data_IF_372241717280
#
_entry.id   IF_372241717280
#
_cell.length_a   1.000
_cell.length_b   1.000
_cell.length_c   1.000
_cell.angle_alpha   90.00
_cell.angle_beta   90.00
_cell.angle_gamma   90.00
#
_symmetry.space_group_name_H-M   'P 1'
#
loop_
_entity.id
_entity.type
_entity.pdbx_description
1 polymer ?
#
# COMPACT_ATOMS: atom_id res chain seq x y z
N UNK A 1 -0.86 -4.36 -2.96
CA UNK A 1 0.57 -3.90 -3.12
C UNK A 1 1.49 -4.22 -2.39
N UNK A 2 1.39 -4.09 -1.09
CA UNK A 2 2.83 -4.24 0.10
C UNK A 2 2.94 -5.53 0.11
N UNK A 3 2.39 -6.97 -0.10
CA UNK A 3 2.52 -7.92 -0.21
C UNK A 3 3.21 -8.25 -1.52
N UNK A 4 2.82 -7.27 -2.75
CA UNK A 4 4.02 -7.74 -3.95
C UNK A 4 4.74 -7.05 -3.95
N UNK A 5 5.19 -6.05 -3.38
CA UNK A 5 5.93 -4.85 -3.16
C UNK A 5 7.22 -5.79 -2.56
N UNK A 6 6.74 -6.73 -1.25
CA UNK A 6 7.47 -7.40 -0.34
C UNK A 6 8.68 -8.15 -1.24
N UNK A 7 7.90 -8.59 -2.13
CA UNK A 7 8.65 -9.85 -3.17
C UNK A 7 9.20 -9.41 -4.36
N UNK A 8 9.04 -8.47 -4.35
CA UNK A 8 9.52 -7.50 -6.08
C UNK A 8 10.71 -6.34 -5.10
N UNK A 9 11.52 -5.89 -4.41
CA UNK A 9 12.04 -4.82 -3.39
C UNK A 9 12.89 -4.35 -4.14
N UNK A 10 13.58 -4.92 -5.24
CA UNK A 10 14.54 -4.80 -5.92
C UNK A 10 14.08 -3.75 -7.15
N UNK A 11 12.74 -3.45 -7.98
CA UNK A 11 12.23 -2.63 -8.42
C UNK A 11 11.23 -1.55 -7.90
N UNK A 12 11.74 -0.52 -8.21
CA UNK A 12 10.84 0.33 -7.82
C UNK A 12 9.58 0.67 -8.68
N UNK A 13 8.28 -0.24 -8.01
CA UNK A 13 7.35 0.43 -8.61
C UNK A 13 6.17 0.91 -8.47
N UNK A 14 5.65 1.56 -9.37
CA UNK A 14 4.44 2.82 -8.94
C UNK A 14 2.96 2.19 -9.32
N UNK A 15 1.75 2.31 -8.46
CA UNK A 15 0.61 1.82 -8.94
C UNK A 15 -0.25 3.09 -8.87
N UNK A 16 -1.14 2.59 -10.01
CA UNK A 16 -1.97 3.80 -10.31
C UNK A 16 -3.65 2.98 -10.47
N UNK A 17 -4.10 3.29 -9.61
CA UNK A 17 -5.51 3.06 -8.88
C UNK A 17 -6.64 3.73 -9.48
N UNK A 18 -7.71 2.96 -10.49
CA UNK A 18 -8.47 3.30 -11.01
C UNK A 18 -10.13 3.37 -10.14
N UNK A 19 -10.76 3.95 -10.04
CA UNK A 19 -12.23 3.38 -10.14
C UNK A 19 -13.23 3.56 -10.60
N UNK A 20 -14.26 3.66 -11.19
CA UNK A 20 -15.02 3.48 -11.89
C UNK A 20 -15.60 2.20 -13.00
N UNK A 21 -16.42 2.21 -14.06
CA UNK A 21 -16.56 1.09 -14.48
C UNK A 21 -15.88 0.59 -15.44
N UNK A 22 -15.98 -1.14 -15.60
CA UNK A 22 -15.06 -0.96 -16.56
C UNK A 22 -16.58 -2.02 -17.46
N UNK A 23 -16.23 -1.48 -19.07
CA UNK A 23 -17.50 -1.94 -19.97
C UNK A 23 -17.24 -2.99 -21.04
N UNK A 24 -16.27 -3.64 -20.41
CA UNK A 24 -15.64 -4.48 -21.52
C UNK A 24 -15.19 -5.96 -20.65
N UNK A 25 -15.74 -7.16 -21.19
CA UNK A 25 -15.37 -8.22 -20.32
C UNK A 25 -13.91 -8.51 -19.32
N UNK A 26 -13.95 -8.60 -18.40
CA UNK A 26 -12.55 -8.85 -17.42
C UNK A 26 -11.76 -9.91 -17.91
N UNK A 27 -11.07 -9.82 -18.73
CA UNK A 27 -9.98 -10.74 -18.80
C UNK A 27 -9.05 -11.12 -17.78
N UNK A 28 -8.51 -12.01 -16.73
CA UNK A 28 -7.53 -12.06 -15.69
C UNK A 28 -5.90 -12.61 -16.16
N UNK A 29 -6.29 -13.14 -17.07
CA UNK A 29 -5.04 -13.20 -17.69
C UNK A 29 -4.07 -12.21 -18.94
N UNK A 30 -5.29 -11.52 -19.80
CA UNK A 30 -4.85 -10.53 -20.60
C UNK A 30 -5.82 -8.90 -20.32
N UNK A 31 -4.53 -8.03 -20.16
CA UNK A 31 -4.93 -6.70 -19.68
C UNK A 31 -5.55 -6.00 -21.24
N UNK A 32 -5.40 -6.74 -22.43
CA UNK A 32 -5.09 -5.89 -23.93
C UNK A 32 -6.75 -6.19 -24.06
N UNK A 33 -7.36 -4.95 -23.72
CA UNK A 33 -8.84 -4.51 -24.59
C UNK A 33 -9.49 -4.42 -23.07
N UNK A 34 -9.29 -4.06 -22.28
CA UNK A 34 -9.79 -4.11 -20.99
C UNK A 34 -9.99 -2.18 -21.13
N UNK A 35 -11.78 -1.74 -21.22
CA UNK A 35 -11.67 -0.42 -21.91
C UNK A 35 -13.27 -0.17 -20.30
N UNK A 36 -12.80 1.40 -20.17
CA UNK A 36 -14.03 2.09 -19.31
C UNK A 36 -13.14 2.63 -18.23
N UNK A 37 -14.26 3.41 -17.39
CA UNK A 37 -13.28 4.70 -16.81
C UNK A 37 -12.43 4.30 -15.41
N UNK A 38 -12.43 2.60 -14.91
CA UNK A 38 -11.82 2.13 -14.33
C UNK A 38 -10.19 2.07 -14.71
N UNK A 39 -9.97 1.44 -15.75
CA UNK A 39 -8.76 1.20 -16.45
C UNK A 39 -8.23 2.96 -16.79
N UNK A 40 -9.30 4.00 -17.78
CA UNK A 40 -8.09 4.94 -17.72
C UNK A 40 -8.02 5.07 -16.72
N UNK A 41 -8.76 5.67 -15.24
CA UNK A 41 -8.11 6.61 -14.38
C UNK A 41 -7.09 5.67 -13.49
N UNK A 42 -6.62 4.28 -13.68
CA UNK A 42 -5.97 3.94 -13.19
C UNK A 42 -4.62 4.04 -14.08
N UNK A 43 -4.73 4.45 -15.74
CA UNK A 43 -3.69 5.22 -16.61
C UNK A 43 -3.15 6.38 -16.31
N UNK A 44 -4.46 7.42 -15.94
CA UNK A 44 -4.03 8.16 -15.82
C UNK A 44 -3.20 8.62 -14.61
N UNK A 45 -3.76 7.80 -13.06
CA UNK A 45 -3.21 7.73 -11.93
C UNK A 45 -1.56 7.37 -11.97
N UNK A 46 -1.00 6.66 -12.95
CA UNK A 46 0.41 6.16 -13.53
C UNK A 46 0.90 6.92 -13.81
N UNK A 47 0.58 7.71 -14.91
CA UNK A 47 1.07 9.03 -15.63
C UNK A 47 1.02 10.38 -14.53
N UNK A 48 0.32 10.53 -13.68
CA UNK A 48 0.46 11.30 -12.47
C UNK A 48 1.14 11.14 -11.40
N UNK A 49 1.59 10.02 -11.17
CA UNK A 49 2.00 9.53 -10.22
C UNK A 49 3.61 9.56 -10.50
N UNK A 50 4.09 9.43 -12.05
CA UNK A 50 5.25 9.22 -12.65
C UNK A 50 5.84 11.27 -12.39
N UNK A 51 5.16 12.20 -12.31
CA UNK A 51 5.27 13.21 -12.52
C UNK A 51 5.27 13.90 -11.15
N UNK A 52 4.34 13.79 -9.86
CA UNK A 52 4.06 13.63 -8.34
C UNK A 52 4.29 13.52 -7.53
N UNK A 53 5.65 12.38 -7.77
CA UNK A 53 5.68 11.29 -6.82
C UNK A 53 6.61 12.08 -5.69
N UNK A 54 6.38 13.51 -4.90
CA UNK A 54 6.92 13.77 -3.75
C UNK A 54 8.52 13.88 -3.74
N UNK A 55 9.24 13.63 -4.74
CA UNK A 55 10.57 12.93 -4.97
C UNK A 55 11.14 12.35 -4.52
N UNK A 56 10.24 11.25 -5.10
CA UNK A 56 10.60 9.79 -4.79
C UNK A 56 10.02 9.15 -3.90
N UNK A 57 9.08 9.28 -2.99
CA UNK A 57 8.70 9.05 -1.86
C UNK A 57 6.95 8.56 -1.72
N UNK A 58 6.38 9.06 -2.82
CA UNK A 58 4.66 8.31 -3.12
C UNK A 58 5.09 7.51 -4.03
N UNK A 59 4.77 6.22 -4.24
CA UNK A 59 4.53 5.58 -5.34
C UNK A 59 3.10 4.73 -5.51
N UNK A 60 1.80 5.36 -4.82
CA UNK A 60 0.45 5.22 -5.30
C UNK A 60 -0.12 6.51 -5.75
N UNK A 61 -1.38 6.62 -6.42
CA UNK A 61 -2.19 7.26 -6.53
C UNK A 61 -3.32 6.55 -7.21
N UNK A 62 -4.97 7.28 -6.80
CA UNK A 62 -5.80 6.93 -7.03
C UNK A 62 -6.32 7.94 -7.70
N UNK A 63 -7.12 7.65 -8.59
CA UNK A 63 -8.41 8.43 -9.74
C UNK A 63 -9.78 7.79 -9.71
N UNK A 64 -10.75 8.44 -9.01
CA UNK A 64 -11.78 8.20 -9.37
C UNK A 64 -12.95 9.79 -9.72
N UNK A 65 -13.90 9.58 -10.53
CA UNK A 65 -14.69 10.95 -10.40
C UNK A 65 -15.53 11.57 -9.51
N UNK A 66 -16.15 10.36 -7.99
CA UNK A 66 -15.99 10.61 -6.77
C UNK A 66 -14.66 11.60 -5.80
N UNK A 67 -14.93 12.88 -5.51
CA UNK A 67 -14.05 13.82 -5.06
C UNK A 67 -14.03 13.59 -3.88
N UNK A 68 -14.46 12.43 -3.15
CA UNK A 68 -13.66 12.14 -1.90
C UNK A 68 -13.06 11.49 -1.40
N UNK A 69 -12.35 10.55 -2.83
CA UNK A 69 -10.89 10.21 -3.04
C UNK A 69 -10.14 10.83 -2.82
N UNK A 70 -10.04 12.03 -2.65
CA UNK A 70 -8.47 13.03 -2.28
C UNK A 70 -7.96 12.64 -1.15
N UNK A 71 -9.24 12.51 -0.05
CA UNK A 71 -8.04 12.15 1.23
C UNK A 71 -7.77 10.78 1.55
N UNK A 72 -7.82 9.89 0.61
CA UNK A 72 -7.65 8.79 0.46
C UNK A 72 -6.11 9.09 -0.49
N UNK A 73 -5.85 9.70 -0.98
CA UNK A 73 -4.59 10.51 -1.75
C UNK A 73 -4.12 11.03 -0.55
N UNK A 74 -4.25 11.58 0.09
CA UNK A 74 -3.57 12.18 1.23
C UNK A 74 -3.02 11.26 2.09
N UNK A 75 -3.77 9.91 2.71
CA UNK A 75 -3.39 9.15 3.72
C UNK A 75 -2.39 8.11 2.83
N UNK A 76 -2.27 8.03 1.32
CA UNK A 76 -1.59 7.46 0.39
C UNK A 76 -0.35 7.75 0.77
N UNK A 77 -0.01 8.93 0.33
CA UNK A 77 1.01 9.53 0.17
C UNK A 77 1.51 9.86 1.87
N UNK A 78 0.84 10.12 2.68
CA UNK A 78 1.49 10.25 4.11
C UNK A 78 2.18 8.70 4.64
N UNK A 79 1.02 7.57 4.40
CA UNK A 79 1.31 6.67 4.61
C UNK A 79 2.48 5.93 3.42
N UNK A 80 2.98 6.43 2.68
CA UNK A 80 4.28 5.75 1.63
C UNK A 80 5.69 6.48 1.92
N UNK A 81 5.80 8.18 3.30
CA UNK A 81 6.46 8.76 3.31
C UNK A 81 6.93 8.08 4.39
N UNK A 82 5.85 7.47 5.65
CA UNK A 82 6.22 6.94 6.60
C UNK A 82 7.17 5.77 6.31
N UNK A 83 6.88 4.83 5.02
CA UNK A 83 7.74 3.72 4.99
C UNK A 83 8.60 4.12 3.98
N UNK A 84 8.66 5.45 2.79
CA UNK A 84 9.98 5.59 2.69
C UNK A 84 11.07 6.03 4.21
N UNK A 85 10.70 6.71 5.02
CA UNK A 85 11.75 7.36 6.12
C UNK A 85 12.09 5.74 7.36
N UNK A 86 11.37 4.73 6.83
CA UNK A 86 12.23 3.36 7.65
C UNK A 86 13.36 3.04 6.82
N UNK A 87 14.15 3.11 7.73
CA UNK A 87 15.48 2.10 7.85
C UNK A 87 15.05 0.27 6.92
N UNK A 88 16.63 -0.17 6.37
CA UNK A 88 15.94 -1.05 6.13
C UNK A 88 15.65 -2.51 6.94
N UNK A 89 16.06 -2.40 8.68
CA UNK A 89 15.67 -3.65 9.41
C UNK A 89 14.38 -3.05 10.00
N UNK A 90 13.81 -1.78 9.79
CA UNK A 90 12.31 -1.56 10.00
C UNK A 90 11.67 -1.73 8.92
N UNK A 91 12.15 -1.45 7.55
CA UNK A 91 11.34 -2.37 6.38
C UNK A 91 11.49 -3.65 6.52
N UNK A 92 12.33 -4.71 6.79
CA UNK A 92 12.39 -6.19 6.98
C UNK A 92 11.34 -6.20 8.33
N UNK A 93 11.35 -5.58 9.01
CA UNK A 93 10.21 -6.07 9.84
C UNK A 93 9.06 -5.41 9.26
N UNK A 94 8.38 -4.40 8.47
CA UNK A 94 7.54 -4.71 7.95
C UNK A 94 7.06 -5.53 7.46
N UNK A 95 8.18 -5.96 6.06
CA UNK A 95 8.08 -7.19 5.23
C UNK A 95 7.84 -8.60 5.85
N UNK A 96 8.54 -9.00 7.08
CA UNK A 96 8.38 -9.81 7.58
C UNK A 96 6.95 -9.82 8.29
N UNK A 97 6.16 -9.04 8.67
CA UNK A 97 5.14 -9.11 9.54
C UNK A 97 3.82 -8.91 7.97
N UNK A 98 3.93 -8.87 6.86
CA UNK A 98 3.34 -8.92 6.09
C UNK A 98 3.33 -10.36 5.01
N UNK A 99 4.59 -10.69 5.49
CA UNK A 99 4.64 -12.57 4.90
C UNK A 99 3.94 -13.33 5.69
N UNK A 100 3.81 -13.18 7.23
CA UNK A 100 3.41 -13.96 7.92
C UNK A 100 1.50 -13.77 7.86
N UNK A 101 1.08 -12.85 6.86
CA UNK A 101 -0.13 -12.91 6.84
C UNK A 101 -0.94 -11.39 7.76
N UNK A 102 -0.18 -10.77 8.16
CA UNK A 102 -0.66 -10.14 9.09
C UNK A 102 -0.32 -8.58 8.32
N UNK A 103 -2.17 -8.13 8.45
CA UNK A 103 -2.23 -6.85 7.90
C UNK A 103 -2.89 -5.72 8.40
N UNK A 104 -2.56 -5.51 10.09
CA UNK A 104 -3.14 -4.81 10.86
C UNK A 104 -2.19 -4.31 12.22
N UNK A 105 -3.17 -3.11 12.58
CA UNK A 105 -1.55 -2.84 13.87
C UNK A 105 -1.89 -3.32 15.18
N UNK A 106 -3.08 -4.73 15.00
CA UNK A 106 -3.46 -5.16 16.28
C UNK A 106 -2.85 -6.33 15.84
N UNK A 107 -1.65 -7.10 16.42
CA UNK A 107 -1.33 -8.38 16.83
C UNK A 107 -0.55 -9.06 17.92
N UNK A 108 -0.49 -10.21 17.97
CA UNK A 108 0.78 -10.45 18.59
C UNK A 108 2.10 -10.32 18.53
N UNK A 109 2.55 -9.26 19.43
CA UNK A 109 4.18 -8.68 18.88
C UNK A 109 4.98 -10.21 19.94
N UNK A 110 4.73 -11.11 20.97
CA UNK A 110 5.60 -11.73 21.20
C UNK A 110 5.54 -13.22 19.91
N UNK A 111 4.28 -13.38 19.34
CA UNK A 111 4.71 -14.06 18.75
C UNK A 111 5.34 -13.66 17.32
N UNK A 112 5.04 -12.81 17.26
CA UNK A 112 6.22 -12.16 16.27
C UNK A 112 7.85 -11.91 16.43
N UNK A 113 7.72 -11.64 17.35
CA UNK A 113 9.28 -11.33 18.21
C UNK A 113 9.76 -12.66 18.23
N UNK A 114 9.65 -13.69 18.91
CA UNK A 114 9.44 -15.12 18.28
C UNK A 114 10.22 -15.85 17.30
N UNK A 115 8.76 -15.35 16.38
CA UNK A 115 8.71 -16.41 14.84
C UNK A 115 10.13 -15.24 14.08
N UNK A 116 10.48 -13.94 14.28
CA UNK A 116 11.62 -13.32 14.23
C UNK A 116 13.26 -13.29 14.27
N UNK A 117 12.97 -14.53 15.54
CA UNK A 117 13.78 -14.55 16.50
C UNK A 117 15.02 -13.17 17.13
N UNK A 118 13.72 -12.69 17.22
CA UNK A 118 14.20 -11.52 18.20
C UNK A 118 14.17 -11.18 19.70
N UNK A 119 14.49 -10.29 20.53
CA UNK A 119 13.70 -9.92 21.06
C UNK A 119 12.79 -9.25 21.25
N UNK A 120 11.78 -9.33 22.36
CA UNK A 120 10.51 -8.12 22.46
C UNK A 120 10.92 -6.84 22.21
N UNK A 121 12.00 -6.48 23.26
CA UNK A 121 12.38 -5.10 23.29
C UNK A 121 13.00 -4.39 21.67
N UNK A 122 13.65 -5.40 20.79
CA UNK A 122 13.91 -5.04 19.63
C UNK A 122 13.01 -5.20 18.75
N UNK A 123 12.15 -6.09 18.64
CA UNK A 123 11.06 -5.53 17.88
C UNK A 123 10.17 -4.35 18.09
N UNK A 124 9.71 -3.90 19.59
CA UNK A 124 9.02 -3.11 20.14
C UNK A 124 9.69 -1.85 19.39
N UNK A 125 10.92 -1.57 19.77
CA UNK A 125 11.97 -0.50 18.91
C UNK A 125 11.67 0.01 17.81
N UNK A 126 11.80 -1.31 16.70
CA UNK A 126 11.63 -1.04 15.39
C UNK A 126 9.85 -0.66 15.59
N UNK A 127 9.18 -1.22 15.67
CA UNK A 127 8.01 -1.28 15.66
C UNK A 127 7.51 0.66 15.66
N UNK A 128 8.19 1.11 16.73
CA UNK A 128 8.39 2.55 17.07
C UNK A 128 8.80 3.28 16.09
N UNK A 129 9.74 3.23 15.82
CA UNK A 129 10.71 4.07 15.56
C UNK A 129 10.45 3.78 14.26
N UNK A 130 10.01 2.72 12.97
CA UNK A 130 9.53 3.18 12.01
C UNK A 130 7.96 3.13 11.53
N UNK A 131 7.13 3.53 13.02
CA UNK A 131 5.80 4.00 12.97
C UNK A 131 5.21 3.01 12.09
N UNK A 132 5.19 1.24 12.43
CA UNK A 132 5.18 0.22 11.35
C UNK A 132 3.34 0.01 11.83
N UNK A 133 3.16 0.38 13.10
CA UNK A 133 1.83 0.15 13.29
C UNK A 133 1.02 0.97 12.36
N UNK A 134 1.30 2.27 12.87
CA UNK A 134 0.41 3.68 12.21
C UNK A 134 0.36 3.30 10.72
N UNK A 135 1.34 2.61 9.83
CA UNK A 135 1.58 2.31 8.96
C UNK A 135 0.06 1.45 8.58
N UNK A 136 0.65 0.64 8.92
CA UNK A 136 -0.54 -1.14 8.76
C UNK A 136 -1.91 -0.38 8.68
N UNK A 137 -2.18 0.23 10.05
CA UNK A 137 -3.65 0.99 10.21
C UNK A 137 -4.20 1.80 9.17
N UNK A 138 -3.50 2.57 8.73
CA UNK A 138 -4.03 3.83 7.22
C UNK A 138 -4.09 2.80 6.23
N UNK A 139 -3.62 2.12 5.77
CA UNK A 139 -3.02 0.70 4.61
C UNK A 139 -4.74 0.18 4.63
N UNK A 140 -4.70 -0.42 6.25
CA UNK A 140 -6.30 -1.46 6.27
C UNK A 140 -7.65 -0.32 6.49
N UNK A 141 -7.03 0.40 6.91
CA UNK A 141 -8.70 1.55 6.54
C UNK A 141 -8.95 2.30 5.22
N UNK A 142 -8.17 2.32 4.05
CA UNK A 142 -8.13 2.66 3.10
C UNK A 142 -8.45 1.31 2.45
N UNK A 143 -8.15 -0.04 2.81
CA UNK A 143 -8.72 -1.38 2.22
C UNK A 143 -10.27 -1.93 2.25
N UNK A 144 -10.39 -1.37 3.79
CA UNK A 144 -11.68 -1.21 4.30
C UNK A 144 -13.00 -0.22 3.90
N UNK A 145 -11.98 1.24 3.82
CA UNK A 145 -13.22 2.38 3.11
C UNK A 145 -13.33 1.81 1.77
N UNK A 146 -12.49 1.22 0.92
CA UNK A 146 -12.63 1.41 -0.51
C UNK A 146 -13.61 -0.26 -0.80
N UNK A 147 -13.75 -0.70 0.25
CA UNK A 147 -14.41 -2.27 -0.13
C UNK A 147 -15.67 -1.69 0.52
N UNK A 148 -15.65 -1.03 1.42
CA UNK A 148 -17.75 -0.30 1.79
C UNK A 148 -18.27 0.25 0.96
N UNK A 149 -17.52 1.53 -0.27
CA UNK A 149 -17.90 1.91 -1.15
C UNK A 149 -17.87 1.79 -2.51
N UNK A 150 -16.96 0.71 -2.85
CA UNK A 150 -17.40 -0.21 -4.34
C UNK A 150 -18.33 -1.72 -3.80
N UNK A 151 -18.41 -1.90 -3.02
CA UNK A 151 -19.56 -3.45 -2.28
C UNK A 151 -21.06 -2.39 -2.30
#
# INVERSE_FOLDING_TARGET
MDTLESQISHLNVRYGIGIGDIVTEINPSLSIGADGPAFWHAREALEYIHDNHDYGMSHNYLISEKKEFRLINDILALSDHIKYSMTNIQKETLHFIIKEGIYSDTFDQKSVAHKMNISDVSLYKRLKAGQIKVYLRSRLHIDQYLKEILL
#
